data_IF_552926009885
#
_entry.id   IF_552926009885
#
_cell.length_a   1.000
_cell.length_b   1.000
_cell.length_c   1.000
_cell.angle_alpha   90.00
_cell.angle_beta   90.00
_cell.angle_gamma   90.00
#
_symmetry.space_group_name_H-M   'P 1'
#
loop_
_entity.id
_entity.type
_entity.pdbx_description
1 polymer ?
#
# COMPACT_ATOMS: atom_id res chain seq x y z
N UNK A 1 16.45 -34.80 -97.72
CA UNK A 1 16.85 -34.60 -96.38
C UNK A 1 16.80 -32.92 -96.10
N UNK A 2 15.75 -33.14 -95.33
CA UNK A 2 15.37 -31.82 -94.44
C UNK A 2 16.13 -31.48 -93.38
N UNK A 3 16.81 -30.09 -93.07
CA UNK A 3 17.00 -29.75 -91.50
C UNK A 3 16.56 -28.46 -90.79
N UNK A 4 16.24 -28.83 -90.03
CA UNK A 4 15.06 -27.78 -89.42
C UNK A 4 15.55 -26.32 -88.95
N UNK A 5 15.48 -25.35 -89.79
CA UNK A 5 16.05 -23.33 -89.05
C UNK A 5 15.14 -23.27 -87.69
N UNK A 6 13.90 -24.04 -87.15
CA UNK A 6 12.98 -23.85 -86.57
C UNK A 6 12.99 -23.90 -85.01
N UNK A 7 14.62 -23.97 -84.72
CA UNK A 7 14.98 -24.27 -83.30
C UNK A 7 15.78 -22.80 -82.47
N UNK A 8 16.17 -21.66 -83.27
CA UNK A 8 16.77 -20.94 -82.66
C UNK A 8 15.98 -19.68 -82.38
N UNK A 9 14.63 -19.18 -82.49
CA UNK A 9 13.37 -18.32 -82.01
C UNK A 9 12.94 -18.85 -80.57
N UNK A 10 13.20 -19.94 -80.17
CA UNK A 10 12.49 -20.33 -78.56
C UNK A 10 13.65 -19.75 -77.53
N UNK A 11 14.81 -19.77 -77.82
CA UNK A 11 15.75 -19.60 -76.56
C UNK A 11 15.53 -17.93 -76.13
N UNK A 12 14.97 -16.92 -76.65
CA UNK A 12 15.27 -15.55 -76.43
C UNK A 12 14.40 -15.09 -75.63
N UNK A 13 12.86 -15.90 -75.69
CA UNK A 13 12.08 -15.72 -75.06
C UNK A 13 11.40 -16.10 -73.61
N UNK A 14 12.38 -17.34 -73.10
CA UNK A 14 12.56 -17.75 -71.59
C UNK A 14 13.47 -17.20 -71.05
N UNK A 15 14.13 -15.57 -71.26
CA UNK A 15 14.53 -14.99 -70.41
C UNK A 15 14.26 -14.06 -70.15
N UNK A 16 13.13 -13.43 -70.84
CA UNK A 16 12.53 -11.86 -70.84
C UNK A 16 11.39 -12.23 -69.67
N UNK A 17 10.99 -13.69 -69.20
CA UNK A 17 10.16 -13.73 -68.32
C UNK A 17 10.68 -14.10 -66.79
N UNK A 18 11.93 -14.57 -66.66
CA UNK A 18 12.63 -14.29 -65.29
C UNK A 18 12.87 -12.55 -65.22
N UNK A 19 12.85 -11.65 -65.59
CA UNK A 19 12.59 -10.26 -64.95
C UNK A 19 11.55 -9.94 -65.10
N UNK A 20 10.33 -10.45 -64.48
CA UNK A 20 8.94 -9.85 -64.52
C UNK A 20 7.92 -10.54 -63.62
N UNK A 21 8.75 -11.93 -63.47
CA UNK A 21 7.68 -13.01 -62.69
C UNK A 21 8.73 -12.71 -61.01
N UNK A 22 9.33 -11.84 -60.92
CA UNK A 22 9.87 -12.05 -59.31
C UNK A 22 9.12 -10.62 -58.16
N UNK A 23 7.59 -11.50 -58.42
CA UNK A 23 6.55 -10.86 -57.02
C UNK A 23 7.00 -11.38 -56.10
N UNK A 24 8.08 -11.04 -55.30
CA UNK A 24 8.60 -11.49 -54.35
C UNK A 24 7.82 -11.16 -53.35
N UNK A 25 7.40 -12.93 -53.00
CA UNK A 25 6.13 -12.70 -51.73
C UNK A 25 7.38 -11.96 -50.39
N UNK A 26 8.35 -11.10 -50.76
CA UNK A 26 7.86 -10.21 -49.65
C UNK A 26 6.63 -10.18 -48.59
N UNK A 27 6.50 -11.01 -47.86
CA UNK A 27 6.36 -10.95 -46.59
C UNK A 27 6.35 -9.75 -46.02
N UNK A 28 6.53 -8.46 -46.57
CA UNK A 28 6.18 -7.12 -45.87
C UNK A 28 6.17 -7.55 -44.12
N UNK A 29 6.77 -7.98 -43.61
CA UNK A 29 7.14 -8.30 -42.30
C UNK A 29 7.01 -6.77 -41.19
N UNK A 30 6.71 -5.78 -42.25
CA UNK A 30 7.09 -4.48 -41.14
C UNK A 30 5.14 -4.29 -41.36
N UNK A 31 5.02 -3.64 -40.16
CA UNK A 31 3.66 -3.56 -39.55
C UNK A 31 3.60 -1.91 -39.80
N UNK A 32 2.30 -2.03 -40.56
CA UNK A 32 1.51 -0.70 -40.76
C UNK A 32 1.79 0.16 -39.59
N UNK A 33 2.03 1.66 -39.82
CA UNK A 33 1.74 2.57 -38.50
C UNK A 33 0.49 2.70 -37.62
N UNK A 34 -0.58 2.59 -38.43
CA UNK A 34 -1.69 2.14 -37.95
C UNK A 34 -1.79 1.19 -36.83
N UNK A 35 -1.05 -0.23 -37.54
CA UNK A 35 -1.25 -1.81 -36.43
C UNK A 35 -0.14 -1.62 -35.64
N UNK A 36 0.61 -0.63 -35.35
CA UNK A 36 2.04 -0.35 -34.05
C UNK A 36 0.97 0.70 -33.54
N UNK A 37 0.50 1.32 -33.58
CA UNK A 37 -0.38 2.64 -33.29
C UNK A 37 -1.46 1.25 -32.35
N UNK A 38 -2.21 0.40 -32.87
CA UNK A 38 -3.37 -0.18 -32.83
C UNK A 38 -2.95 -1.21 -31.62
N UNK A 39 -1.39 -1.56 -31.62
CA UNK A 39 -1.11 -2.29 -30.36
C UNK A 39 -0.54 -1.82 -29.31
N UNK A 40 0.00 -0.60 -29.59
CA UNK A 40 0.24 0.32 -28.52
C UNK A 40 -0.92 0.74 -27.46
N UNK A 41 -2.14 0.91 -28.09
CA UNK A 41 -3.24 1.40 -27.52
C UNK A 41 -3.71 0.21 -26.93
N UNK A 42 -3.83 -0.96 -27.53
CA UNK A 42 -4.36 -2.07 -26.94
C UNK A 42 -3.71 -2.51 -25.98
N UNK A 43 -2.60 -2.68 -25.74
CA UNK A 43 -1.57 -2.71 -24.79
C UNK A 43 -1.82 -2.15 -23.51
N UNK A 44 -1.82 -0.61 -23.95
CA UNK A 44 -2.00 0.41 -22.59
C UNK A 44 -3.44 -0.03 -22.08
N UNK A 45 -4.53 -0.31 -22.95
CA UNK A 45 -5.65 -0.63 -22.55
C UNK A 45 -5.27 -1.66 -21.60
N UNK A 46 -4.68 -2.83 -21.93
CA UNK A 46 -4.83 -4.50 -20.90
C UNK A 46 -3.99 -4.13 -19.95
N UNK A 47 -2.65 -3.36 -19.86
CA UNK A 47 -2.28 -2.95 -18.87
C UNK A 47 -2.91 -1.99 -17.71
N UNK A 48 -3.57 -1.01 -18.45
CA UNK A 48 -4.63 -0.43 -17.49
C UNK A 48 -5.25 -1.10 -16.68
N UNK A 49 -5.95 -1.66 -17.50
CA UNK A 49 -7.25 -2.60 -16.90
C UNK A 49 -7.02 -3.45 -16.04
N UNK A 50 -5.66 -4.28 -15.96
CA UNK A 50 -5.38 -5.00 -14.86
C UNK A 50 -4.11 -4.04 -14.08
N UNK A 51 -3.96 -2.57 -14.14
CA UNK A 51 -3.65 -2.12 -12.61
C UNK A 51 -4.86 -2.43 -11.59
N UNK A 52 -4.18 -3.33 -10.54
CA UNK A 52 -4.45 -3.16 -9.00
C UNK A 52 -3.70 -2.13 -8.53
N UNK A 53 -4.53 -1.13 -7.88
CA UNK A 53 -4.01 -0.18 -7.39
C UNK A 53 -4.16 -0.81 -5.96
N UNK A 54 -3.07 -0.37 -4.99
CA UNK A 54 -3.27 -0.40 -3.51
C UNK A 54 -4.36 0.59 -3.08
N UNK A 55 -5.85 0.08 -2.21
CA UNK A 55 -6.49 0.55 -1.55
C UNK A 55 -6.41 1.20 -0.61
N UNK A 56 -6.46 1.99 0.13
CA UNK A 56 -6.60 2.83 1.50
C UNK A 56 -7.69 3.30 2.05
N UNK A 57 -7.89 3.33 3.22
CA UNK A 57 -8.51 3.49 4.17
C UNK A 57 -8.45 4.11 5.39
N UNK A 58 -9.18 5.48 5.95
CA UNK A 58 -8.37 6.06 6.69
C UNK A 58 -9.69 6.04 8.08
N UNK A 59 -9.20 5.68 9.04
CA UNK A 59 -10.22 5.91 10.11
C UNK A 59 -9.71 6.37 11.33
N UNK A 60 -10.57 7.49 11.99
CA UNK A 60 -9.69 8.23 12.85
C UNK A 60 -10.57 8.18 14.26
N UNK A 61 -10.30 7.63 15.51
CA UNK A 61 -10.41 7.18 16.58
C UNK A 61 -10.24 8.16 17.63
N UNK A 62 -11.71 8.90 18.44
CA UNK A 62 -10.60 9.55 19.54
C UNK A 62 -11.40 8.69 20.71
N UNK A 63 -9.95 8.64 21.77
CA UNK A 63 -10.19 8.27 22.96
C UNK A 63 -10.64 9.43 24.10
N UNK A 64 -11.88 9.06 24.61
CA UNK A 64 -11.79 9.95 25.62
C UNK A 64 -11.20 9.75 26.79
N UNK A 65 -10.87 10.63 27.90
CA UNK A 65 -9.98 10.03 29.08
C UNK A 65 -10.67 8.86 29.58
N UNK A 66 -12.40 9.21 29.80
CA UNK A 66 -12.83 7.91 30.65
C UNK A 66 -13.20 6.50 29.85
N UNK A 67 -12.61 6.54 28.45
CA UNK A 67 -12.78 5.11 27.85
C UNK A 67 -11.87 4.21 28.04
N UNK A 68 -10.47 4.74 28.67
CA UNK A 68 -9.43 3.71 29.28
C UNK A 68 -9.73 2.92 30.50
N UNK A 69 -9.49 1.87 30.69
CA UNK A 69 -9.51 1.11 31.67
C UNK A 69 -8.06 0.75 32.01
N UNK A 70 -8.18 0.36 33.33
CA UNK A 70 -6.90 -0.61 33.97
C UNK A 70 -6.89 -2.01 33.95
N UNK A 71 -5.91 -2.22 33.20
CA UNK A 71 -6.06 -3.97 33.21
C UNK A 71 -4.63 -4.39 34.30
N UNK A 72 -5.02 -4.95 35.44
CA UNK A 72 -4.66 -5.59 36.18
C UNK A 72 -3.26 -6.48 36.19
N UNK A 73 -3.55 -7.41 34.69
CA UNK A 73 -2.90 -8.70 34.58
C UNK A 73 -1.80 -8.18 33.74
N UNK A 74 -2.03 -7.15 32.72
CA UNK A 74 -1.44 -6.70 31.83
C UNK A 74 -0.69 -5.55 32.38
N UNK A 75 -1.08 -4.95 33.13
CA UNK A 75 -0.59 -3.47 33.76
C UNK A 75 -0.38 -2.46 33.33
N UNK A 76 -1.13 -2.28 32.27
CA UNK A 76 -1.72 -0.61 31.00
C UNK A 76 -3.18 -0.44 31.32
N UNK A 77 -2.76 0.42 30.55
CA UNK A 77 -4.52 1.13 30.70
C UNK A 77 -5.14 0.57 28.96
N UNK A 78 -6.10 0.31 28.51
CA UNK A 78 -6.52 -0.27 27.41
C UNK A 78 -8.20 0.99 27.26
N UNK A 79 -7.97 1.06 25.83
CA UNK A 79 -9.03 1.33 24.79
C UNK A 79 -9.73 1.06 24.11
N UNK A 80 -10.54 0.40 23.76
CA UNK A 80 -11.14 -0.64 23.12
C UNK A 80 -12.21 0.12 21.81
N UNK A 81 -11.66 -0.22 20.86
CA UNK A 81 -12.96 0.60 19.72
C UNK A 81 -13.03 -0.49 18.62
N UNK A 82 -14.30 -0.83 17.96
CA UNK A 82 -14.46 -1.13 16.83
C UNK A 82 -14.00 -0.75 15.88
N UNK A 83 -13.48 -1.61 15.13
CA UNK A 83 -12.71 -1.23 13.46
C UNK A 83 -13.49 -2.12 12.35
N UNK A 84 -14.94 -2.08 12.00
CA UNK A 84 -15.17 -3.06 11.22
C UNK A 84 -14.55 -2.88 9.77
N UNK A 85 -13.80 -1.98 9.49
CA UNK A 85 -13.39 -1.68 7.70
C UNK A 85 -11.82 -2.67 8.11
N UNK A 86 -11.65 -2.87 9.56
CA UNK A 86 -10.40 -4.39 9.28
C UNK A 86 -11.44 -5.77 8.66
N UNK A 87 -11.02 -6.05 7.11
CA UNK A 87 -11.37 -7.43 6.85
C UNK A 87 -10.35 -8.26 6.98
N UNK A 88 -10.08 -9.40 6.86
CA UNK A 88 -9.32 -10.57 6.56
C UNK A 88 -8.48 -10.18 5.97
N UNK A 89 -8.59 -9.86 4.44
CA UNK A 89 -7.48 -9.54 3.55
C UNK A 89 -6.67 -8.66 3.75
N UNK A 90 -7.23 -7.49 4.69
CA UNK A 90 -6.38 -6.02 5.51
C UNK A 90 -5.33 -6.78 6.66
N UNK A 91 -5.92 -8.06 7.46
CA UNK A 91 -5.48 -8.45 8.62
C UNK A 91 -4.73 -9.10 7.95
N UNK A 92 -4.18 -10.13 7.03
CA UNK A 92 -3.65 -11.20 6.47
C UNK A 92 -2.53 -11.13 5.81
N UNK A 93 -2.79 -9.62 4.36
CA UNK A 93 -2.07 -9.30 3.26
C UNK A 93 -1.77 -7.84 3.39
N UNK A 94 -2.63 -7.18 4.00
CA UNK A 94 -2.33 -5.75 4.06
C UNK A 94 -1.04 -5.30 5.14
N UNK A 95 -1.81 -3.77 5.46
CA UNK A 95 -0.99 -3.38 6.72
C UNK A 95 -2.00 -2.12 7.13
N UNK A 96 -1.55 -1.95 8.53
CA UNK A 96 -2.75 -1.25 9.26
C UNK A 96 -1.62 -0.16 9.74
N UNK A 97 -1.32 1.36 9.77
CA UNK A 97 -0.75 2.04 10.11
C UNK A 97 -1.20 2.82 11.27
N UNK A 98 -0.71 2.71 12.83
CA UNK A 98 -1.48 3.77 13.84
C UNK A 98 -0.66 5.34 14.04
N UNK A 99 -1.46 6.27 14.31
CA UNK A 99 -0.82 7.76 14.35
C UNK A 99 -1.62 8.09 15.52
N UNK A 100 -0.62 9.13 16.10
CA UNK A 100 -1.44 9.74 17.34
C UNK A 100 -1.11 11.40 17.15
N UNK A 101 -2.49 12.44 17.33
CA UNK A 101 -1.85 13.33 17.63
C UNK A 101 -1.57 13.94 18.77
N UNK A 102 -0.31 15.40 18.89
CA UNK A 102 -0.34 15.49 20.34
C UNK A 102 -0.11 16.90 19.92
N UNK A 103 -0.91 17.82 21.09
CA UNK A 103 -0.72 19.05 21.07
C UNK A 103 -2.07 19.82 20.87
N UNK A 104 -1.98 20.88 20.05
CA UNK A 104 -3.96 21.39 20.22
C UNK A 104 -3.55 21.85 18.04
N UNK A 105 -4.33 21.85 17.71
CA UNK A 105 -4.84 21.08 16.35
C UNK A 105 -4.86 22.93 15.84
N UNK A 106 -4.23 23.06 14.61
CA UNK A 106 -3.58 24.74 14.29
C UNK A 106 -2.79 25.56 14.94
N UNK A 107 -2.31 25.03 16.25
CA UNK A 107 -1.46 26.11 16.89
C UNK A 107 0.35 25.12 17.20
N UNK A 108 0.29 24.01 17.65
CA UNK A 108 1.23 23.06 17.60
C UNK A 108 1.58 21.26 17.59
N UNK A 109 0.42 21.23 17.25
CA UNK A 109 -0.10 19.76 17.24
C UNK A 109 1.25 19.31 15.98
N UNK A 110 1.11 18.20 16.72
CA UNK A 110 2.53 17.35 16.02
C UNK A 110 1.83 15.40 15.63
N UNK A 111 1.91 15.07 14.43
CA UNK A 111 1.65 13.93 14.61
C UNK A 111 2.97 12.69 14.24
N UNK A 112 2.28 11.48 15.38
CA UNK A 112 3.46 10.61 16.07
C UNK A 112 2.88 9.65 15.32
N UNK A 113 4.36 8.22 14.77
CA UNK A 113 3.58 6.97 14.25
C UNK A 113 3.72 6.25 15.42
N UNK A 114 2.78 5.58 15.31
CA UNK A 114 2.49 4.84 16.67
C UNK A 114 3.52 3.42 16.65
N UNK A 115 4.21 2.38 17.64
CA UNK A 115 4.29 2.98 18.43
C UNK A 115 5.00 3.89 19.51
N UNK A 116 4.24 5.27 20.11
CA UNK A 116 5.10 6.43 20.47
C UNK A 116 5.83 5.86 21.61
N UNK A 117 6.98 6.79 21.87
CA UNK A 117 7.54 6.32 23.32
C UNK A 117 7.92 7.65 23.52
N UNK A 118 7.78 7.97 24.68
CA UNK A 118 8.30 9.16 25.75
C UNK A 118 9.02 9.10 27.22
N UNK A 119 10.09 9.33 27.44
CA UNK A 119 10.69 9.53 28.46
C UNK A 119 10.42 10.14 29.60
N UNK A 120 10.06 9.95 30.74
CA UNK A 120 9.64 11.01 31.72
C UNK A 120 10.60 11.25 32.93
N UNK A 121 10.59 12.31 33.28
CA UNK A 121 11.82 12.59 34.60
C UNK A 121 11.10 13.18 35.82
N UNK A 122 11.17 12.80 36.95
CA UNK A 122 10.38 13.53 38.04
C UNK A 122 12.59 14.21 38.39
N UNK A 123 11.84 15.68 39.38
CA UNK A 123 13.29 16.33 39.98
C UNK A 123 12.75 16.84 41.20
N UNK A 124 13.76 16.66 42.34
CA UNK A 124 13.54 17.38 43.64
C UNK A 124 13.76 18.75 43.41
N UNK A 125 13.51 19.53 44.35
CA UNK A 125 13.23 20.98 44.70
C UNK A 125 15.14 21.39 44.22
N UNK A 126 16.02 21.24 43.89
CA UNK A 126 16.92 21.42 44.08
C UNK A 126 17.21 21.10 42.36
N UNK A 127 16.19 20.58 41.83
CA UNK A 127 16.34 19.82 39.83
C UNK A 127 17.34 18.84 39.51
N UNK A 128 17.41 18.14 40.68
CA UNK A 128 18.23 16.25 40.55
C UNK A 128 17.00 15.57 40.36
N UNK A 129 17.73 14.79 39.01
CA UNK A 129 16.45 13.98 38.57
C UNK A 129 16.51 12.82 39.42
N UNK A 130 15.14 12.46 40.14
CA UNK A 130 15.05 11.47 40.76
C UNK A 130 14.39 10.47 40.62
N UNK A 131 13.49 10.38 38.98
CA UNK A 131 12.83 8.89 38.87
C UNK A 131 12.73 9.68 37.11
N UNK A 132 12.92 8.05 36.57
CA UNK A 132 12.78 8.24 35.14
C UNK A 132 12.09 6.62 34.72
N UNK A 133 10.85 6.96 33.90
CA UNK A 133 10.33 6.40 33.17
C UNK A 133 9.67 6.34 32.23
N UNK A 134 9.54 5.06 30.92
CA UNK A 134 9.78 5.35 29.77
C UNK A 134 7.81 5.07 29.74
N UNK A 135 6.84 6.07 28.85
CA UNK A 135 5.66 5.51 28.78
C UNK A 135 5.68 5.17 27.36
N UNK A 136 5.15 4.03 27.01
CA UNK A 136 4.33 3.56 25.50
C UNK A 136 3.24 3.66 25.32
N UNK A 137 2.67 4.68 24.22
CA UNK A 137 1.42 4.55 24.00
C UNK A 137 1.17 3.60 22.77
N UNK A 138 0.63 2.80 22.38
CA UNK A 138 0.18 1.64 21.40
C UNK A 138 -0.45 1.08 20.50
N UNK A 139 -1.01 0.07 20.03
CA UNK A 139 -1.98 -0.27 19.33
C UNK A 139 -1.83 -1.30 19.50
N UNK A 140 -2.58 -2.42 18.97
CA UNK A 140 -3.07 -4.10 18.84
C UNK A 140 -4.15 -3.81 17.84
N UNK A 141 -4.37 -4.82 16.48
CA UNK A 141 -5.72 -4.79 15.68
C UNK A 141 -6.12 -6.23 16.15
N UNK A 142 -7.31 -6.70 16.64
CA UNK A 142 -8.35 -7.71 16.36
C UNK A 142 -9.39 -8.23 15.42
N UNK A 143 -8.70 -8.76 14.28
CA UNK A 143 -9.88 -9.43 13.36
C UNK A 143 -10.94 -10.52 13.61
N UNK A 144 -12.37 -9.64 13.79
CA UNK A 144 -12.92 -10.67 14.03
C UNK A 144 -14.01 -11.31 13.02
N UNK A 145 -14.08 -12.51 12.78
CA UNK A 145 -15.35 -12.89 11.44
C UNK A 145 -16.39 -12.13 11.50
N UNK A 146 -17.08 -11.92 10.63
CA UNK A 146 -18.08 -11.29 10.25
C UNK A 146 -18.41 -9.70 10.65
N UNK A 147 -17.37 -9.09 10.71
CA UNK A 147 -17.24 -7.53 10.70
C UNK A 147 -17.06 -7.26 11.83
N UNK A 148 -16.99 -7.75 13.17
CA UNK A 148 -16.70 -7.09 14.72
C UNK A 148 -15.10 -7.23 14.85
N UNK A 149 -14.62 -6.58 13.71
CA UNK A 149 -13.06 -7.01 14.26
C UNK A 149 -12.77 -5.64 15.27
N UNK A 150 -11.91 -5.03 16.27
CA UNK A 150 -11.82 -4.08 16.83
C UNK A 150 -10.15 -3.73 16.91
N UNK A 151 -9.97 -2.78 17.69
CA UNK A 151 -8.73 -1.88 17.57
C UNK A 151 -8.49 -1.76 19.22
N UNK A 152 -7.41 -2.29 20.09
CA UNK A 152 -7.49 -2.03 21.49
C UNK A 152 -5.98 -0.88 21.82
N UNK A 153 -5.96 0.44 21.84
CA UNK A 153 -5.26 1.47 22.29
C UNK A 153 -4.90 0.92 23.65
N UNK A 154 -3.17 1.07 23.95
CA UNK A 154 -2.67 0.94 25.38
C UNK A 154 -1.92 1.62 25.45
N UNK A 155 -1.82 2.29 26.85
CA UNK A 155 -0.43 3.11 27.34
C UNK A 155 0.10 2.74 28.61
N UNK A 156 1.09 2.23 28.45
CA UNK A 156 2.12 1.46 29.30
C UNK A 156 3.11 1.93 30.04
N UNK A 157 3.60 1.95 31.23
CA UNK A 157 5.02 2.71 31.94
C UNK A 157 6.26 1.63 31.95
N UNK A 158 6.80 2.45 31.56
CA UNK A 158 8.18 0.85 31.73
C UNK A 158 8.50 0.03 33.04
N UNK A 159 7.67 0.87 34.19
CA UNK A 159 7.87 1.03 35.70
C UNK A 159 6.56 -0.02 36.50
N UNK A 160 5.58 -0.23 34.90
CA UNK A 160 4.02 -0.86 35.28
C UNK A 160 3.48 -0.15 36.38
N UNK A 161 3.72 1.07 36.69
CA UNK A 161 2.85 1.67 37.43
C UNK A 161 1.68 2.04 37.30
N UNK A 162 0.90 2.25 37.77
CA UNK A 162 -0.50 2.61 37.37
C UNK A 162 -0.76 4.16 37.45
N UNK A 163 0.04 5.03 36.41
CA UNK A 163 -0.58 6.58 36.78
C UNK A 163 -1.93 6.75 36.50
N UNK A 164 -2.25 7.12 37.17
CA UNK A 164 -3.99 7.70 37.32
C UNK A 164 -4.52 8.71 36.00
N UNK A 165 -3.15 9.74 35.91
CA UNK A 165 -3.26 10.80 34.84
C UNK A 165 -2.70 10.88 34.11
N UNK A 166 -2.15 9.04 33.99
CA UNK A 166 -1.75 9.03 31.91
C UNK A 166 -3.03 8.66 30.99
N UNK A 167 -3.81 8.28 31.70
CA UNK A 167 -5.30 8.08 30.76
C UNK A 167 -5.90 9.76 30.08
N UNK A 168 -5.74 10.53 29.02
CA UNK A 168 -6.10 11.57 28.56
C UNK A 168 -6.93 11.72 27.26
N UNK A 169 -7.34 12.52 27.00
CA UNK A 169 -7.84 12.63 25.90
C UNK A 169 -6.96 12.19 24.67
N UNK A 170 -6.88 11.42 23.60
CA UNK A 170 -6.19 11.18 22.63
C UNK A 170 -6.95 10.91 20.99
N UNK A 171 -6.47 11.52 20.10
CA UNK A 171 -6.84 11.14 18.99
C UNK A 171 -5.48 10.90 18.02
N UNK A 172 -6.59 9.69 17.68
CA UNK A 172 -5.78 8.14 16.79
C UNK A 172 -6.15 8.35 15.04
N UNK A 173 -5.21 7.91 14.48
CA UNK A 173 -5.84 7.54 12.87
C UNK A 173 -5.05 6.49 12.71
N UNK A 174 -5.40 5.56 12.52
CA UNK A 174 -5.21 4.37 11.64
C UNK A 174 -5.52 4.60 10.12
N UNK A 175 -4.40 4.17 9.10
CA UNK A 175 -4.71 4.01 7.86
C UNK A 175 -4.46 2.24 7.44
N UNK A 176 -5.81 1.93 6.97
CA UNK A 176 -5.38 0.72 6.60
C UNK A 176 -5.22 0.51 4.74
N UNK A 177 -4.49 -0.26 4.19
CA UNK A 177 -3.67 -0.23 2.91
C UNK A 177 -3.72 -1.37 2.64
N UNK A 178 -4.55 -2.09 1.10
CA UNK A 178 -4.65 -3.42 0.74
C UNK A 178 -5.07 -3.53 -0.65
#
# INVERSE_FOLDING_TARGET
MKRNITKILLASAFFASILLGGSSCATDDTLSELEVRRMIEQALQENNANLEFTQWEIVNIQANQGDWEWDDQERRYEAIYSLPELTEFIYENGAVLGYLFLGQQGVNEVQKMLPFVHTYYGTDTEGNITETFTETISYDVMYQSGGNSDVAFFIQASDVYEDANAPQAYNFRLVLIW
#
